data_IF_360253752939
#
_entry.id   IF_360253752939
#
_cell.length_a   1.000
_cell.length_b   1.000
_cell.length_c   1.000
_cell.angle_alpha   90.00
_cell.angle_beta   90.00
_cell.angle_gamma   90.00
#
_symmetry.space_group_name_H-M   'P 1'
#
loop_
_entity.id
_entity.type
_entity.pdbx_description
1 polymer ?
#
# COMPACT_ATOMS: atom_id res chain seq x y z
N UNK A 1 22.56 -38.12 11.84
CA UNK A 1 22.60 -37.84 10.81
C UNK A 1 21.90 -36.67 10.22
N UNK A 2 22.17 -35.34 9.97
CA UNK A 2 21.16 -34.17 9.98
C UNK A 2 20.46 -34.21 8.64
N UNK A 3 19.28 -34.23 8.63
CA UNK A 3 18.77 -34.17 7.29
C UNK A 3 18.93 -32.37 6.95
N UNK A 4 19.03 -32.47 5.53
CA UNK A 4 19.29 -31.35 4.81
C UNK A 4 17.94 -30.25 5.05
N UNK A 5 18.12 -28.93 5.23
CA UNK A 5 16.87 -28.35 5.15
C UNK A 5 16.31 -28.04 4.11
N UNK A 6 14.54 -28.29 4.26
CA UNK A 6 13.62 -29.28 3.28
C UNK A 6 13.73 -27.62 2.62
N UNK A 7 14.32 -26.45 2.41
CA UNK A 7 14.64 -25.18 1.64
C UNK A 7 15.55 -25.84 0.60
N UNK A 8 17.01 -26.08 1.42
CA UNK A 8 17.25 -26.71 0.20
C UNK A 8 17.03 -27.21 -0.58
N UNK A 9 16.44 -28.76 -0.05
CA UNK A 9 15.53 -29.80 -0.86
C UNK A 9 15.01 -29.48 -2.25
N UNK A 10 14.05 -27.99 -1.75
CA UNK A 10 13.38 -28.06 -2.83
C UNK A 10 13.67 -27.48 -3.49
N UNK A 11 14.69 -26.42 -3.67
CA UNK A 11 15.56 -25.76 -4.32
C UNK A 11 16.75 -26.55 -5.57
N UNK A 12 17.43 -27.69 -4.69
CA UNK A 12 18.01 -28.65 -5.48
C UNK A 12 17.01 -29.11 -6.17
N UNK A 13 16.33 -29.95 -6.33
CA UNK A 13 14.93 -30.14 -7.06
C UNK A 13 14.41 -29.54 -8.07
N UNK A 14 14.49 -28.11 -7.88
CA UNK A 14 13.94 -27.50 -8.95
C UNK A 14 15.29 -26.85 -9.48
N UNK A 15 16.15 -26.97 -9.57
CA UNK A 15 17.51 -26.98 -10.34
C UNK A 15 17.75 -28.08 -11.45
N UNK A 16 17.48 -29.33 -11.03
CA UNK A 16 17.47 -30.43 -11.36
C UNK A 16 17.00 -30.56 -12.10
N UNK A 17 15.10 -30.42 -12.27
CA UNK A 17 14.12 -30.27 -13.43
C UNK A 17 14.41 -29.06 -14.28
N UNK A 18 14.90 -28.05 -14.00
CA UNK A 18 15.34 -26.84 -15.06
C UNK A 18 16.44 -27.49 -15.97
N UNK A 19 17.22 -27.93 -15.58
CA UNK A 19 18.79 -28.43 -16.02
C UNK A 19 18.09 -29.76 -16.84
N UNK A 20 17.33 -30.85 -16.60
CA UNK A 20 17.01 -31.71 -17.44
C UNK A 20 15.59 -31.10 -18.23
N UNK A 21 15.04 -30.33 -18.24
CA UNK A 21 14.15 -29.68 -19.10
C UNK A 21 15.13 -28.99 -20.99
N UNK A 22 16.37 -28.28 -19.50
CA UNK A 22 17.43 -27.37 -20.98
C UNK A 22 18.16 -28.89 -21.82
N UNK A 23 18.40 -30.04 -20.93
CA UNK A 23 18.90 -31.11 -21.42
C UNK A 23 17.72 -31.43 -22.97
N UNK A 24 16.73 -31.96 -22.47
CA UNK A 24 15.33 -32.20 -23.26
C UNK A 24 15.74 -31.69 -24.26
N UNK A 25 15.27 -30.05 -24.04
CA UNK A 25 15.53 -29.05 -25.52
C UNK A 25 16.66 -29.34 -26.73
N UNK A 26 17.62 -29.58 -26.02
CA UNK A 26 19.17 -30.10 -27.08
C UNK A 26 18.88 -31.08 -27.59
N UNK A 27 18.95 -32.05 -26.85
CA UNK A 27 18.76 -33.53 -27.40
C UNK A 27 17.78 -33.65 -28.25
N UNK A 28 16.42 -32.76 -28.28
CA UNK A 28 15.56 -32.95 -29.32
C UNK A 28 15.80 -32.25 -30.48
N UNK A 29 16.76 -30.57 -30.06
CA UNK A 29 16.87 -30.31 -30.95
C UNK A 29 17.82 -31.48 -32.27
N UNK A 30 18.96 -31.42 -31.53
CA UNK A 30 20.13 -32.63 -32.21
C UNK A 30 19.10 -34.03 -33.06
N UNK A 31 18.32 -34.55 -32.03
CA UNK A 31 17.53 -35.22 -32.59
C UNK A 31 15.80 -35.50 -32.84
N UNK A 32 15.27 -35.41 -33.75
CA UNK A 32 13.86 -34.88 -34.08
C UNK A 32 12.71 -36.55 -33.21
N UNK A 33 13.48 -37.70 -33.61
CA UNK A 33 12.85 -38.42 -32.85
C UNK A 33 13.25 -39.15 -31.61
N UNK A 34 14.22 -37.90 -30.51
CA UNK A 34 14.90 -38.34 -28.84
C UNK A 34 13.33 -38.21 -28.21
N UNK A 35 12.94 -39.42 -27.66
CA UNK A 35 11.32 -39.34 -26.51
C UNK A 35 12.50 -39.19 -25.36
N UNK A 36 11.81 -38.16 -24.34
CA UNK A 36 12.37 -37.44 -23.38
C UNK A 36 11.60 -38.29 -22.18
N UNK A 37 12.28 -39.04 -21.17
CA UNK A 37 11.80 -39.15 -19.58
C UNK A 37 10.39 -38.89 -19.19
N UNK A 38 10.21 -37.67 -19.76
CA UNK A 38 9.28 -36.96 -18.94
C UNK A 38 7.97 -37.31 -20.01
N UNK A 39 8.47 -37.86 -21.49
CA UNK A 39 7.26 -38.33 -22.13
C UNK A 39 6.37 -39.34 -22.20
N UNK A 40 5.27 -39.61 -20.89
CA UNK A 40 4.85 -40.26 -20.32
C UNK A 40 3.55 -41.05 -21.23
N UNK A 41 3.14 -40.03 -21.84
CA UNK A 41 2.03 -40.38 -23.22
C UNK A 41 1.46 -39.65 -24.31
N UNK A 42 1.35 -40.09 -25.58
CA UNK A 42 0.65 -39.19 -26.64
C UNK A 42 0.35 -37.86 -26.43
N UNK A 43 -0.64 -37.70 -25.05
CA UNK A 43 -0.67 -36.44 -24.43
C UNK A 43 -0.37 -35.88 -23.37
N UNK A 44 0.76 -36.64 -23.37
CA UNK A 44 1.66 -35.80 -22.37
C UNK A 44 2.95 -35.86 -22.79
N UNK A 45 3.06 -35.20 -23.06
CA UNK A 45 4.60 -34.39 -23.99
C UNK A 45 5.46 -33.15 -23.17
N UNK A 46 6.76 -33.64 -22.62
CA UNK A 46 7.22 -32.21 -22.43
C UNK A 46 7.91 -31.80 -23.52
N UNK A 47 8.34 -33.01 -24.00
CA UNK A 47 9.28 -32.78 -25.50
C UNK A 47 8.28 -31.62 -26.32
N UNK A 48 7.45 -32.29 -27.10
CA UNK A 48 6.49 -31.24 -28.01
C UNK A 48 5.88 -29.65 -27.31
N UNK A 49 5.83 -29.82 -25.44
CA UNK A 49 5.71 -28.52 -25.24
C UNK A 49 6.74 -27.58 -25.59
N UNK A 50 8.13 -27.96 -24.88
CA UNK A 50 9.41 -27.53 -24.76
C UNK A 50 9.84 -26.77 -26.13
N UNK A 51 9.54 -27.58 -27.28
CA UNK A 51 9.48 -27.83 -28.51
C UNK A 51 8.26 -26.96 -29.36
N UNK A 52 8.06 -26.72 -28.63
CA UNK A 52 6.72 -25.90 -29.28
C UNK A 52 7.03 -24.41 -30.41
N UNK A 53 6.79 -23.56 -30.97
CA UNK A 53 6.80 -22.66 -30.99
C UNK A 53 6.24 -21.30 -30.09
N UNK A 54 5.73 -21.64 -29.04
CA UNK A 54 5.40 -20.88 -27.84
C UNK A 54 6.38 -20.78 -26.84
N UNK A 55 7.77 -21.60 -26.77
CA UNK A 55 8.46 -21.72 -25.76
C UNK A 55 9.97 -19.95 -26.78
N UNK A 56 9.64 -20.63 -28.04
CA UNK A 56 11.10 -19.55 -28.78
C UNK A 56 10.89 -18.42 -28.98
N UNK A 57 9.29 -17.92 -29.06
CA UNK A 57 8.47 -16.70 -28.70
C UNK A 57 8.84 -16.27 -27.92
N UNK A 58 9.28 -16.84 -26.88
CA UNK A 58 9.39 -15.85 -25.20
C UNK A 58 10.97 -14.59 -25.38
N UNK A 59 11.82 -15.20 -26.58
CA UNK A 59 12.79 -14.39 -26.66
C UNK A 59 12.22 -12.86 -27.17
N UNK A 60 11.73 -13.04 -28.21
CA UNK A 60 11.28 -12.22 -29.03
C UNK A 60 9.73 -11.26 -28.81
N UNK A 61 9.38 -12.02 -27.88
CA UNK A 61 8.43 -12.04 -26.82
C UNK A 61 8.86 -10.98 -25.64
N UNK A 62 10.25 -10.89 -25.47
CA UNK A 62 10.39 -10.43 -23.82
C UNK A 62 11.13 -8.70 -24.54
N UNK A 63 11.44 -8.83 -25.92
CA UNK A 63 11.41 -7.37 -26.72
C UNK A 63 10.60 -6.48 -26.87
N UNK A 64 9.28 -7.34 -27.17
CA UNK A 64 8.09 -6.72 -27.18
C UNK A 64 7.72 -5.01 -26.20
N UNK A 65 7.22 -4.25 -26.59
CA UNK A 65 7.42 -2.65 -26.36
C UNK A 65 5.91 -2.63 -25.12
N UNK A 66 5.52 -3.91 -25.22
CA UNK A 66 3.78 -3.97 -24.25
C UNK A 66 4.06 -4.74 -22.93
N UNK A 67 5.08 -5.87 -23.49
CA UNK A 67 5.89 -6.50 -22.28
C UNK A 67 7.17 -5.86 -21.18
N UNK A 68 7.73 -4.93 -21.97
CA UNK A 68 9.01 -3.87 -21.06
C UNK A 68 8.21 -3.30 -20.57
N UNK A 69 7.26 -2.38 -21.01
CA UNK A 69 6.25 -1.54 -19.97
C UNK A 69 5.40 -2.23 -18.74
N UNK A 70 5.06 -3.49 -18.77
CA UNK A 70 4.70 -4.33 -17.55
C UNK A 70 5.25 -4.76 -16.60
N UNK A 71 6.67 -5.11 -17.14
CA UNK A 71 7.78 -5.69 -16.33
C UNK A 71 8.21 -4.17 -15.70
N UNK A 72 8.63 -3.37 -16.29
CA UNK A 72 9.00 -2.46 -15.82
C UNK A 72 7.96 -1.67 -14.37
N UNK A 73 6.72 -1.51 -15.13
CA UNK A 73 5.33 -1.26 -14.04
C UNK A 73 5.66 -2.23 -12.51
N UNK A 74 5.85 -3.36 -12.91
CA UNK A 74 5.62 -4.69 -11.90
C UNK A 74 7.39 -4.25 -10.97
N UNK A 75 8.83 -4.20 -11.79
CA UNK A 75 9.85 -3.90 -10.71
C UNK A 75 9.17 -2.64 -9.83
N UNK A 76 8.89 -1.45 -10.13
CA UNK A 76 8.77 0.03 -9.81
C UNK A 76 7.50 0.05 -8.53
N UNK A 77 6.72 -1.17 -8.66
CA UNK A 77 5.77 -1.60 -8.18
C UNK A 77 6.28 -2.22 -6.62
N UNK A 78 7.31 -3.59 -7.34
CA UNK A 78 8.26 -4.07 -6.37
C UNK A 78 9.29 -3.60 -5.39
N UNK A 79 9.64 -2.47 -5.75
CA UNK A 79 10.42 -1.40 -5.48
C UNK A 79 9.98 -0.68 -4.41
N UNK A 80 8.58 -0.05 -4.71
CA UNK A 80 7.73 0.81 -3.72
C UNK A 80 7.26 -0.27 -2.67
N UNK A 81 6.94 -1.08 -2.74
CA UNK A 81 6.70 -2.31 -1.25
C UNK A 81 8.01 -2.63 -1.11
N UNK A 82 8.99 -2.83 -1.24
CA UNK A 82 10.25 -2.89 -0.55
C UNK A 82 10.15 -1.67 0.86
N UNK A 83 10.05 -0.56 -0.15
CA UNK A 83 10.42 0.73 0.38
C UNK A 83 9.35 0.85 1.71
N UNK A 84 8.26 0.67 0.95
CA UNK A 84 6.76 0.93 2.06
C UNK A 84 7.07 -0.61 3.13
N UNK A 85 7.37 -1.48 3.11
CA UNK A 85 8.14 -2.08 4.40
C UNK A 85 8.95 -2.02 4.88
N UNK A 86 10.46 -1.36 4.42
CA UNK A 86 11.41 -0.66 4.94
C UNK A 86 10.85 0.42 5.92
N UNK A 87 10.01 1.11 5.38
CA UNK A 87 9.41 2.47 6.49
C UNK A 87 8.66 2.01 7.31
N UNK A 88 7.49 0.88 7.55
CA UNK A 88 6.64 0.28 8.18
C UNK A 88 7.46 -0.46 9.23
N UNK A 89 8.37 -1.07 8.92
CA UNK A 89 9.28 -2.21 9.96
C UNK A 89 10.32 -1.13 10.99
N UNK A 90 9.52 -1.40 12.43
CA UNK A 90 10.37 -0.65 13.72
C UNK A 90 11.60 -0.65 13.80
N UNK A 91 12.77 -1.26 12.77
CA UNK A 91 14.01 -1.33 13.03
C UNK A 91 15.03 -0.04 12.98
N UNK A 92 14.00 0.99 12.00
CA UNK A 92 14.74 2.36 12.15
C UNK A 92 13.56 3.73 13.07
N UNK A 93 14.46 3.69 14.41
CA UNK A 93 13.91 4.49 15.04
C UNK A 93 13.58 5.82 14.54
N UNK A 94 12.05 6.57 14.52
CA UNK A 94 11.92 8.16 13.91
C UNK A 94 13.13 8.82 13.63
N UNK A 95 13.99 8.92 15.31
CA UNK A 95 14.90 9.62 14.91
C UNK A 95 16.04 9.60 14.15
N UNK A 96 16.06 8.17 13.77
CA UNK A 96 17.08 8.00 12.41
C UNK A 96 16.35 8.63 11.31
N UNK A 97 15.29 8.44 10.78
CA UNK A 97 14.66 8.96 10.21
C UNK A 97 14.76 10.10 10.25
N UNK A 98 14.50 10.91 11.39
CA UNK A 98 14.84 12.71 11.05
C UNK A 98 15.96 13.05 10.62
N UNK A 99 17.08 12.05 11.32
CA UNK A 99 18.14 12.28 10.68
C UNK A 99 18.62 12.45 8.77
N UNK A 100 17.92 11.50 8.51
CA UNK A 100 17.80 11.18 6.87
C UNK A 100 17.44 12.14 6.49
N UNK A 101 16.06 12.42 6.58
CA UNK A 101 15.49 13.50 6.06
C UNK A 101 16.06 15.08 6.27
N UNK A 102 17.05 15.23 7.65
CA UNK A 102 17.83 15.99 7.31
C UNK A 102 19.05 16.21 6.35
N UNK A 103 19.30 15.36 5.88
CA UNK A 103 20.41 15.17 4.82
C UNK A 103 19.92 16.24 3.76
N UNK A 104 21.23 16.69 3.14
CA UNK A 104 20.72 17.89 2.51
C UNK A 104 20.36 17.49 0.86
N UNK A 105 20.95 16.51 0.50
CA UNK A 105 19.99 15.56 -0.71
C UNK A 105 18.15 15.41 -0.53
N UNK A 106 18.06 15.14 0.77
CA UNK A 106 16.96 14.57 0.66
C UNK A 106 16.08 15.64 1.24
N UNK A 107 16.30 16.75 1.30
CA UNK A 107 15.67 18.19 1.20
C UNK A 107 15.46 18.73 -0.08
N UNK A 108 16.29 18.37 -0.65
CA UNK A 108 16.72 19.20 -1.94
C UNK A 108 15.18 18.02 -2.60
N UNK A 109 15.25 16.81 -2.54
CA UNK A 109 14.64 15.80 -2.98
C UNK A 109 13.32 16.59 -2.41
N UNK A 110 12.67 16.55 -0.81
CA UNK A 110 11.60 17.21 -0.86
C UNK A 110 10.91 18.31 -1.48
N UNK A 111 11.98 19.33 -1.68
CA UNK A 111 11.57 20.40 -2.23
C UNK A 111 10.50 20.39 -3.55
N UNK A 112 11.36 19.15 -4.44
CA UNK A 112 11.05 18.69 -5.49
C UNK A 112 9.90 17.58 -5.09
N UNK A 113 9.35 17.52 -4.26
CA UNK A 113 8.37 16.13 -4.37
C UNK A 113 7.44 15.78 -4.66
N UNK A 114 6.35 16.95 -4.50
CA UNK A 114 5.47 17.77 -5.26
C UNK A 114 5.56 17.45 -6.86
N UNK A 115 5.99 17.62 -7.41
CA UNK A 115 6.46 17.57 -8.63
C UNK A 115 6.92 16.12 -9.33
N UNK A 116 7.63 15.53 -8.55
CA UNK A 116 8.00 14.05 -8.93
C UNK A 116 6.67 13.46 -8.44
N UNK A 117 6.03 13.82 -7.39
CA UNK A 117 4.97 12.99 -7.30
C UNK A 117 3.58 13.38 -8.34
N UNK A 118 3.31 14.52 -8.94
CA UNK A 118 2.42 14.69 -9.96
C UNK A 118 2.79 14.19 -10.68
N UNK A 119 3.94 14.02 -11.59
CA UNK A 119 4.57 13.23 -12.72
C UNK A 119 4.30 12.10 -12.68
N UNK A 120 4.82 10.72 -11.38
CA UNK A 120 4.48 9.69 -11.21
C UNK A 120 2.91 9.12 -11.39
N UNK A 121 2.19 10.29 -10.23
CA UNK A 121 0.87 9.68 -10.78
C UNK A 121 0.25 9.78 -12.03
N UNK A 122 0.45 10.51 -12.89
CA UNK A 122 -0.06 10.77 -14.08
C UNK A 122 0.60 10.02 -14.65
N UNK A 123 2.01 9.17 -14.75
CA UNK A 123 2.17 8.30 -15.85
C UNK A 123 1.62 6.95 -15.33
N UNK A 124 1.29 6.38 -13.85
CA UNK A 124 0.80 5.66 -13.07
C UNK A 124 -0.46 5.48 -13.87
N UNK A 125 -1.42 6.33 -13.55
CA UNK A 125 -2.82 6.56 -14.37
C UNK A 125 -2.56 6.22 -15.35
N UNK A 126 -2.01 7.07 -16.48
CA UNK A 126 -1.50 6.38 -18.04
C UNK A 126 -1.58 5.07 -18.00
N UNK A 127 -0.68 4.38 -17.30
CA UNK A 127 -0.51 3.47 -17.79
C UNK A 127 -1.62 2.19 -16.54
N UNK A 128 -2.53 2.81 -16.21
CA UNK A 128 -3.90 1.95 -15.71
C UNK A 128 -4.72 2.05 -16.66
N UNK A 129 -5.00 3.44 -17.09
CA UNK A 129 -6.14 3.54 -18.36
C UNK A 129 -5.66 2.89 -19.29
N UNK A 130 -3.96 2.44 -19.84
CA UNK A 130 -3.71 1.41 -20.55
C UNK A 130 -4.31 -0.19 -20.70
N UNK A 131 -3.98 -0.64 -18.67
CA UNK A 131 -4.31 -1.30 -18.82
C UNK A 131 -5.78 -1.84 -18.46
N UNK A 132 -6.90 -0.88 -18.33
CA UNK A 132 -8.22 -0.84 -18.81
C UNK A 132 -8.50 -1.06 -20.16
N UNK A 133 -7.84 -0.19 -21.03
CA UNK A 133 -8.77 -0.80 -22.24
C UNK A 133 -7.76 -1.37 -22.95
N UNK A 134 -6.70 -1.97 -21.85
CA UNK A 134 -6.26 -3.38 -22.77
C UNK A 134 -7.40 -4.81 -22.54
N UNK A 135 -7.86 -4.88 -21.04
CA UNK A 135 -8.68 -5.67 -20.58
C UNK A 135 -9.79 -5.28 -21.43
N UNK A 136 -10.08 -4.11 -21.38
CA UNK A 136 -11.94 -3.88 -22.11
C UNK A 136 -11.34 -4.49 -23.14
N UNK A 137 -10.57 -3.89 -24.29
CA UNK A 137 -10.59 -4.55 -26.10
C UNK A 137 -10.22 -5.93 -26.33
N UNK A 138 -9.63 -6.79 -24.74
CA UNK A 138 -9.37 -8.12 -25.19
C UNK A 138 -10.90 -8.95 -24.86
N UNK A 139 -11.43 -8.24 -23.62
CA UNK A 139 -13.00 -9.35 -23.09
C UNK A 139 -13.69 -8.54 -24.75
N UNK A 140 -13.96 -7.67 -25.08
CA UNK A 140 -14.98 -7.22 -26.49
C UNK A 140 -14.78 -8.43 -27.61
N UNK A 141 -12.93 -8.69 -27.69
CA UNK A 141 -12.50 -9.71 -28.62
C UNK A 141 -12.72 -10.89 -28.79
N UNK A 142 -12.73 -11.25 -27.20
CA UNK A 142 -13.00 -12.26 -26.75
C UNK A 142 -14.86 -12.62 -27.22
N UNK A 143 -15.56 -11.64 -26.92
CA UNK A 143 -16.99 -12.21 -26.94
C UNK A 143 -17.32 -11.98 -28.35
N UNK A 144 -16.99 -11.04 -29.07
CA UNK A 144 -17.21 -11.24 -31.10
C UNK A 144 -16.73 -12.55 -31.70
N UNK A 145 -15.52 -13.43 -30.64
CA UNK A 145 -15.24 -14.53 -31.60
C UNK A 145 -16.39 -15.91 -30.69
N UNK A 146 -17.11 -15.59 -29.53
CA UNK A 146 -17.90 -16.42 -29.08
C UNK A 146 -19.03 -16.46 -29.51
N UNK A 147 -19.67 -15.27 -30.60
CA UNK A 147 -20.63 -14.97 -31.15
C UNK A 147 -20.51 -15.58 -32.90
N UNK A 148 -19.57 -16.08 -32.97
CA UNK A 148 -19.13 -16.88 -34.25
C UNK A 148 -18.60 -18.02 -34.43
N UNK A 149 -19.62 -18.98 -33.97
CA UNK A 149 -19.62 -20.68 -33.47
C UNK A 149 -18.32 -21.29 -34.53
N UNK A 150 -18.32 -21.11 -35.70
CA UNK A 150 -17.50 -21.93 -36.77
C UNK A 150 -15.99 -21.64 -36.89
N UNK A 151 -15.56 -20.22 -36.19
CA UNK A 151 -14.22 -19.84 -36.26
C UNK A 151 -13.50 -20.53 -34.49
N UNK A 152 -14.05 -20.86 -33.96
CA UNK A 152 -14.47 -21.02 -32.37
C UNK A 152 -13.18 -22.48 -32.48
N UNK A 153 -11.82 -22.56 -32.55
CA UNK A 153 -11.11 -23.36 -32.96
C UNK A 153 -10.93 -23.67 -31.02
N UNK A 154 -10.95 -24.62 -30.49
CA UNK A 154 -10.28 -25.26 -28.56
C UNK A 154 -9.11 -24.01 -28.55
N UNK A 155 -7.62 -24.34 -29.84
CA UNK A 155 -6.96 -23.83 -29.81
C UNK A 155 -6.81 -22.14 -30.03
N UNK A 156 -7.62 -21.76 -30.54
CA UNK A 156 -7.84 -19.85 -30.85
C UNK A 156 -8.54 -19.39 -29.25
N UNK A 157 -9.13 -20.64 -28.45
CA UNK A 157 -10.03 -20.25 -27.46
C UNK A 157 -8.80 -19.89 -26.29
N UNK A 158 -8.34 -21.34 -26.26
CA UNK A 158 -7.40 -20.73 -25.29
C UNK A 158 -6.15 -19.86 -25.42
N UNK A 159 -5.75 -19.47 -26.63
CA UNK A 159 -4.78 -18.37 -27.01
C UNK A 159 -5.60 -17.00 -26.58
N UNK A 160 -6.93 -16.40 -26.25
CA UNK A 160 -7.54 -15.47 -25.88
C UNK A 160 -7.62 -14.96 -24.24
N UNK A 161 -7.90 -16.34 -23.90
CA UNK A 161 -8.05 -16.79 -22.75
C UNK A 161 -6.83 -16.56 -22.23
N UNK A 162 -5.41 -17.12 -22.40
CA UNK A 162 -4.39 -16.72 -22.05
C UNK A 162 -4.08 -14.84 -22.18
N UNK A 163 -4.11 -14.33 -23.23
CA UNK A 163 -4.29 -12.82 -23.32
C UNK A 163 -4.91 -12.17 -22.49
N UNK A 164 -6.31 -12.33 -22.36
CA UNK A 164 -7.06 -12.22 -21.49
C UNK A 164 -6.75 -12.27 -19.30
N UNK A 165 -6.07 -13.17 -19.24
CA UNK A 165 -5.34 -13.67 -17.96
C UNK A 165 -3.97 -12.53 -17.69
N UNK A 166 -3.62 -12.28 -18.88
CA UNK A 166 -1.97 -11.74 -19.13
C UNK A 166 -2.91 -10.19 -18.16
N UNK A 167 -3.91 -9.17 -19.46
CA UNK A 167 -4.28 -8.03 -19.20
C UNK A 167 -4.96 -7.94 -17.56
N UNK A 168 -5.28 -8.96 -17.29
CA UNK A 168 -6.30 -8.79 -16.01
C UNK A 168 -5.25 -8.71 -14.61
N UNK A 169 -3.98 -9.69 -15.05
CA UNK A 169 -2.92 -9.60 -13.93
C UNK A 169 -2.16 -8.04 -13.90
N UNK A 170 -1.86 -7.40 -15.65
CA UNK A 170 -1.24 -6.18 -15.74
C UNK A 170 -2.05 -5.09 -14.70
N UNK A 171 -3.53 -4.78 -15.55
CA UNK A 171 -4.44 -4.30 -14.49
C UNK A 171 -4.24 -4.37 -12.93
N UNK A 172 -4.19 -5.32 -12.58
CA UNK A 172 -3.40 -5.52 -10.89
C UNK A 172 -2.47 -5.02 -11.12
N UNK A 173 -1.37 -4.94 -11.38
CA UNK A 173 -0.05 -4.62 -10.72
C UNK A 173 -0.19 -3.13 -11.24
N UNK A 174 -0.64 -2.51 -12.48
CA UNK A 174 -1.13 -0.87 -12.35
C UNK A 174 -1.77 -0.45 -11.46
N UNK A 175 -2.78 -0.97 -10.81
CA UNK A 175 -3.58 -0.64 -10.06
C UNK A 175 -3.07 -0.57 -8.43
N UNK A 176 -2.66 -1.55 -8.80
CA UNK A 176 -1.75 -2.11 -6.62
C UNK A 176 -0.29 -0.35 -6.90
N UNK A 177 0.67 -0.64 -7.74
CA UNK A 177 1.41 0.62 -8.18
C UNK A 177 0.88 2.10 -7.51
N UNK A 178 0.00 2.61 -8.15
CA UNK A 178 -0.84 3.59 -8.11
C UNK A 178 -1.08 3.95 -6.47
N UNK A 179 -1.95 2.32 -6.26
CA UNK A 179 -2.45 2.77 -4.54
C UNK A 179 -1.08 2.94 -4.11
N UNK A 180 0.18 2.16 -4.04
CA UNK A 180 1.02 2.20 -3.42
C UNK A 180 2.08 3.27 -3.32
N UNK A 181 2.17 4.00 -4.11
CA UNK A 181 2.23 5.48 -4.47
C UNK A 181 1.79 6.27 -3.72
N UNK A 182 0.47 6.26 -3.27
CA UNK A 182 -0.61 7.13 -2.41
C UNK A 182 0.41 6.38 -1.22
N UNK A 183 0.16 5.48 -0.71
CA UNK A 183 0.71 5.18 1.30
C UNK A 183 1.65 5.64 0.72
N UNK A 184 2.98 5.08 0.08
CA UNK A 184 4.24 5.98 -0.07
C UNK A 184 4.24 7.59 0.77
N UNK A 185 3.97 8.09 -0.29
CA UNK A 185 3.24 9.91 -0.25
C UNK A 185 2.89 10.14 1.34
N UNK A 186 1.81 9.12 1.63
CA UNK A 186 1.39 9.25 3.26
C UNK A 186 2.45 8.80 4.21
N UNK A 187 2.69 7.87 4.23
CA UNK A 187 4.39 7.50 4.84
C UNK A 187 5.15 8.61 4.90
N UNK A 188 5.84 8.93 4.17
CA UNK A 188 6.75 10.10 4.42
C UNK A 188 6.44 11.39 5.08
N UNK A 189 5.08 11.64 4.50
CA UNK A 189 4.58 12.48 5.35
C UNK A 189 4.30 12.74 6.70
N UNK A 190 3.92 11.51 7.14
CA UNK A 190 3.76 11.58 8.30
C UNK A 190 4.58 10.97 9.33
N UNK A 191 5.63 10.21 8.52
CA UNK A 191 7.09 10.10 9.22
C UNK A 191 7.82 11.60 9.48
N UNK A 192 7.70 12.65 8.34
CA UNK A 192 8.21 13.82 8.78
C UNK A 192 8.09 15.18 9.26
N UNK A 193 6.44 14.38 9.63
CA UNK A 193 4.87 15.41 10.56
C UNK A 193 5.94 15.22 12.10
N UNK A 194 5.79 13.68 12.24
CA UNK A 194 6.19 12.85 13.35
C UNK A 194 7.68 13.30 13.85
N UNK A 195 8.68 13.30 13.24
CA UNK A 195 9.77 13.65 13.42
C UNK A 195 10.13 15.40 13.99
N UNK A 196 9.21 16.15 13.20
CA UNK A 196 9.21 17.51 13.43
C UNK A 196 8.43 17.64 15.12
N UNK A 197 7.33 17.03 15.18
CA UNK A 197 6.60 17.12 16.49
C UNK A 197 7.32 16.64 17.79
N UNK A 198 8.48 15.71 17.58
CA UNK A 198 9.05 14.71 18.26
C UNK A 198 10.73 15.96 18.54
N UNK A 199 10.87 16.58 17.66
CA UNK A 199 12.19 17.38 17.67
C UNK A 199 11.56 18.77 18.49
N UNK A 200 10.41 19.36 18.39
CA UNK A 200 9.75 20.45 19.09
C UNK A 200 9.57 20.31 20.01
N UNK A 201 8.77 19.00 20.83
CA UNK A 201 8.48 18.28 22.26
C UNK A 201 9.81 18.19 23.29
N UNK A 202 11.04 17.62 22.50
CA UNK A 202 12.31 17.38 22.54
C UNK A 202 13.00 19.25 23.10
N UNK A 203 13.12 20.03 22.16
CA UNK A 203 13.45 21.35 22.73
C UNK A 203 12.73 21.89 23.49
N UNK A 204 10.92 22.09 23.44
CA UNK A 204 10.31 22.52 24.41
C UNK A 204 11.02 21.52 26.40
N UNK A 205 10.61 20.88 26.14
CA UNK A 205 11.35 20.17 27.37
C UNK A 205 12.66 20.18 27.51
N UNK A 206 13.67 20.61 26.88
CA UNK A 206 14.60 21.00 27.25
C UNK A 206 14.80 22.42 28.14
N UNK A 207 13.88 23.11 26.84
CA UNK A 207 13.64 24.65 27.38
C UNK A 207 13.08 24.99 28.95
N UNK A 208 12.32 23.83 29.06
CA UNK A 208 11.52 23.93 30.38
C UNK A 208 12.37 23.60 31.34
N UNK A 209 13.26 22.56 31.61
CA UNK A 209 14.41 21.86 32.10
C UNK A 209 15.17 22.97 32.66
N UNK A 210 15.59 23.73 31.75
CA UNK A 210 17.09 24.75 31.96
C UNK A 210 15.85 26.09 32.45
N UNK A 211 14.98 26.12 32.17
CA UNK A 211 14.56 27.63 33.08
C UNK A 211 14.13 27.08 34.66
N UNK A 212 13.59 25.71 35.04
CA UNK A 212 13.47 25.24 36.56
C UNK A 212 14.76 25.12 36.51
N UNK A 213 16.00 24.35 36.32
CA UNK A 213 17.18 24.58 36.60
C UNK A 213 17.66 25.45 36.85
N UNK A 214 17.54 27.01 36.25
CA UNK A 214 18.28 28.22 36.20
C UNK A 214 17.37 28.90 37.74
N UNK A 215 15.83 28.42 37.85
CA UNK A 215 15.04 28.80 39.16
C UNK A 215 15.52 28.37 40.42
N UNK A 216 15.77 27.00 40.20
CA UNK A 216 16.89 26.23 41.65
C UNK A 216 17.55 27.06 41.87
N UNK A 217 19.14 27.50 40.96
CA UNK A 217 20.00 27.75 41.45
C UNK A 217 19.82 29.05 41.63
N UNK A 218 18.65 30.09 41.04
CA UNK A 218 18.65 30.87 41.96
C UNK A 218 17.99 31.05 42.96
N UNK A 219 17.00 30.35 43.29
CA UNK A 219 16.71 29.77 44.95
C UNK A 219 17.73 29.49 45.41
N UNK A 220 18.53 28.79 45.45
CA UNK A 220 19.99 28.46 46.49
C UNK A 220 20.77 28.61 46.46
N UNK A 221 21.09 30.11 45.53
CA UNK A 221 22.29 31.18 45.95
C UNK A 221 21.48 32.31 46.77
N UNK A 222 20.29 32.03 47.06
CA UNK A 222 20.04 32.94 48.11
C UNK A 222 20.40 33.04 49.92
N UNK A 223 21.43 33.11 49.93
CA UNK A 223 22.20 33.32 50.80
C UNK A 223 23.08 35.09 51.12
N UNK A 224 21.77 36.18 51.83
CA UNK A 224 22.26 37.10 51.86
C UNK A 224 22.12 38.31 51.22
N UNK A 225 20.98 38.89 51.60
CA UNK A 225 20.84 40.45 50.58
C UNK A 225 19.16 40.36 50.02
N UNK A 226 18.34 41.09 50.36
CA UNK A 226 16.87 41.40 49.64
C UNK A 226 17.10 42.85 48.80
N UNK A 227 17.22 42.64 48.17
CA UNK A 227 17.10 43.64 46.62
C UNK A 227 16.20 43.48 46.17
N UNK A 228 15.66 44.59 45.32
CA UNK A 228 14.16 45.40 44.74
C UNK A 228 13.95 44.43 43.69
N UNK A 229 15.47 43.45 42.99
CA UNK A 229 15.02 42.44 42.20
C UNK A 229 14.73 41.35 42.74
N UNK A 230 14.27 40.88 43.84
CA UNK A 230 13.89 40.01 44.99
C UNK A 230 12.45 40.00 44.54
N UNK A 231 11.64 41.54 45.08
CA UNK A 231 10.46 42.28 45.13
C UNK A 231 9.87 42.16 43.43
N UNK A 232 10.38 42.25 42.44
CA UNK A 232 10.22 41.77 41.03
C UNK A 232 9.76 40.78 40.53
N UNK A 233 11.19 39.93 41.32
CA UNK A 233 10.85 38.28 40.24
C UNK A 233 9.41 37.34 41.71
N UNK A 234 8.61 37.81 42.65
CA UNK A 234 8.10 37.72 43.22
C UNK A 234 7.12 38.03 42.89
N UNK A 235 6.58 39.27 42.54
CA UNK A 235 5.39 39.85 41.56
C UNK A 235 5.68 39.14 40.02
N UNK A 236 6.35 38.45 39.45
CA UNK A 236 6.46 38.06 38.34
C UNK A 236 6.14 36.44 38.74
N UNK A 237 6.48 35.76 39.81
CA UNK A 237 6.15 34.84 39.94
C UNK A 237 4.58 34.66 40.97
N UNK A 238 4.28 35.66 41.31
CA UNK A 238 2.60 35.27 41.35
C UNK A 238 1.75 35.96 39.89
N UNK A 239 2.42 36.57 38.76
CA UNK A 239 1.71 37.03 37.79
C UNK A 239 1.92 35.20 36.59
N UNK A 240 2.89 34.82 37.00
CA UNK A 240 2.99 33.20 36.19
C UNK A 240 2.29 32.58 36.82
N UNK A 241 2.06 32.00 37.79
CA UNK A 241 1.43 31.40 38.78
C UNK A 241 0.09 31.51 38.45
N UNK A 242 -0.55 32.87 38.35
CA UNK A 242 -2.10 33.05 38.08
C UNK A 242 -2.19 32.82 36.99
N UNK A 243 -1.35 32.96 35.95
CA UNK A 243 -1.27 32.64 34.50
C UNK A 243 -1.47 30.91 34.36
N UNK A 244 -0.53 30.58 34.95
CA UNK A 244 -0.35 28.69 35.05
C UNK A 244 -2.66 28.70 35.57
N UNK A 245 -2.18 29.08 36.92
CA UNK A 245 -4.24 28.67 37.02
C UNK A 245 -5.29 28.80 36.02
N UNK A 246 -5.11 30.02 35.40
CA UNK A 246 -5.76 30.31 34.62
C UNK A 246 -5.81 29.06 33.15
N UNK A 247 -4.49 28.80 32.90
CA UNK A 247 -3.74 27.94 31.70
C UNK A 247 -4.61 26.64 32.14
N UNK A 248 -4.42 26.22 33.57
CA UNK A 248 -4.74 24.63 33.97
C UNK A 248 -6.66 24.91 34.06
N UNK A 249 -6.97 25.59 34.63
CA UNK A 249 -8.54 26.11 34.44
C UNK A 249 -8.90 26.13 32.67
N UNK A 250 -8.54 26.54 32.10
CA UNK A 250 -8.53 26.65 30.51
C UNK A 250 -8.37 25.55 30.24
N UNK A 251 -7.57 24.41 30.40
CA UNK A 251 -7.82 23.18 30.31
C UNK A 251 -8.21 22.29 30.76
N UNK A 252 -8.77 22.87 32.23
CA UNK A 252 -9.82 21.71 32.64
C UNK A 252 -11.17 21.54 32.22
N UNK A 253 -11.65 23.25 31.34
CA UNK A 253 -12.70 23.45 30.77
C UNK A 253 -12.56 22.46 29.28
N UNK A 254 -11.80 22.80 28.63
CA UNK A 254 -11.40 22.36 27.54
C UNK A 254 -11.74 20.64 27.56
N UNK A 255 -11.01 20.14 28.61
CA UNK A 255 -11.17 18.62 28.59
C UNK A 255 -12.46 18.24 28.90
N UNK A 256 -13.50 19.05 29.44
CA UNK A 256 -14.63 18.60 30.07
C UNK A 256 -15.90 18.79 28.30
N UNK A 257 -15.21 19.93 27.84
CA UNK A 257 -16.12 20.05 26.25
C UNK A 257 -15.24 18.47 25.48
N UNK A 258 -14.65 18.65 25.48
CA UNK A 258 -13.78 17.38 24.62
C UNK A 258 -14.80 15.91 25.15
N UNK A 259 -15.49 15.77 26.40
CA UNK A 259 -16.06 14.45 26.95
C UNK A 259 -17.44 14.54 26.66
N UNK A 260 -18.18 16.57 26.78
CA UNK A 260 -19.31 16.55 26.22
C UNK A 260 -19.41 16.38 24.85
N UNK A 261 -18.47 17.11 23.75
CA UNK A 261 -18.45 16.68 22.57
C UNK A 261 -18.32 15.10 22.28
N UNK A 262 -17.67 13.97 22.71
CA UNK A 262 -17.92 12.66 22.81
C UNK A 262 -18.97 12.24 22.85
N UNK A 263 -19.97 12.53 23.94
CA UNK A 263 -21.07 12.46 24.31
C UNK A 263 -22.04 12.43 23.66
N UNK A 264 -21.91 14.06 23.20
CA UNK A 264 -23.14 14.46 21.93
C UNK A 264 -22.52 13.46 20.69
N UNK A 265 -21.49 13.38 20.07
CA UNK A 265 -21.16 12.21 18.84
C UNK A 265 -21.86 10.82 18.91
N UNK A 266 -21.70 10.33 20.53
CA UNK A 266 -22.39 8.66 20.37
C UNK A 266 -23.53 8.79 20.58
N UNK A 267 -24.41 10.06 20.94
CA UNK A 267 -25.81 10.31 20.71
C UNK A 267 -25.93 10.35 19.39
N UNK A 268 -25.75 11.30 18.55
CA UNK A 268 -25.97 11.11 17.09
C UNK A 268 -25.50 10.35 16.43
N UNK A 269 -24.83 9.69 16.61
CA UNK A 269 -24.34 8.06 16.34
C UNK A 269 -25.58 6.94 16.47
N UNK A 270 -25.67 6.95 17.50
CA UNK A 270 -27.14 6.14 17.91
C UNK A 270 -28.13 6.62 17.16
N UNK A 271 -28.73 7.77 16.89
CA UNK A 271 -29.96 8.33 16.48
C UNK A 271 -30.05 7.73 14.84
N UNK A 272 -28.26 8.26 14.39
CA UNK A 272 -28.32 7.98 13.03
C UNK A 272 -28.38 6.38 12.15
N UNK A 273 -28.11 5.41 13.56
CA UNK A 273 -28.50 3.69 13.47
C UNK A 273 -29.42 3.99 13.23
N UNK A 274 -30.47 4.18 14.43
CA UNK A 274 -31.69 3.98 14.36
C UNK A 274 -32.74 4.25 13.38
N UNK A 275 -32.59 5.75 12.58
CA UNK A 275 -33.12 6.16 11.30
C UNK A 275 -32.89 5.27 10.33
N UNK A 276 -31.41 4.76 10.56
CA UNK A 276 -31.09 3.65 9.16
C UNK A 276 -31.68 2.99 9.07
N UNK A 277 -31.85 1.92 10.70
CA UNK A 277 -32.50 0.76 11.00
C UNK A 277 -34.46 1.50 10.27
N UNK A 278 -34.99 2.40 10.43
CA UNK A 278 -36.42 2.86 10.44
C UNK A 278 -36.39 3.08 8.62
N UNK A 279 -35.57 3.47 8.02
CA UNK A 279 -35.40 3.72 6.61
C UNK A 279 -35.29 2.14 6.07
N UNK A 280 -34.89 1.32 6.78
CA UNK A 280 -34.54 -0.35 5.87
C UNK A 280 -35.95 -0.52 5.84
N UNK A 281 -36.47 -0.69 7.06
CA UNK A 281 -37.85 -1.31 7.46
C UNK A 281 -39.06 -0.78 6.71
N UNK A 282 -38.95 0.66 6.61
CA UNK A 282 -40.14 1.16 5.43
C UNK A 282 -39.49 0.65 3.97
N UNK A 283 -38.68 0.62 3.57
CA UNK A 283 -38.01 0.49 2.39
C UNK A 283 -38.50 -1.23 2.31
N UNK A 284 -37.92 -2.02 3.21
CA UNK A 284 -39.12 -3.33 3.06
C UNK A 284 -40.45 -3.87 3.22
N UNK A 285 -41.04 -2.68 3.65
CA UNK A 285 -42.75 -2.63 3.51
C UNK A 285 -42.85 -1.93 1.88
N UNK A 286 -42.31 -1.08 1.57
CA UNK A 286 -42.59 -0.67 0.45
C UNK A 286 -42.27 -1.50 -0.98
N UNK A 287 -41.47 -2.49 -0.34
CA UNK A 287 -41.17 -3.90 -1.56
C UNK A 287 -42.45 -4.91 -1.31
N UNK A 288 -42.80 -4.97 -0.10
CA UNK A 288 -43.88 -6.03 -0.11
C UNK A 288 -44.95 -5.42 -0.41
N UNK A 289 -45.51 -4.76 -0.37
CA UNK A 289 -46.66 -3.85 -0.89
C UNK A 289 -46.33 -3.20 -2.41
N UNK A 290 -45.27 -2.93 -3.19
CA UNK A 290 -45.03 -3.39 -4.91
C UNK A 290 -45.29 -5.25 -5.25
N UNK A 291 -44.89 -5.63 -4.69
CA UNK A 291 -45.03 -6.95 -5.08
C UNK A 291 -46.02 -7.27 -5.38
N UNK A 292 -46.64 -7.80 -6.77
CA UNK A 292 -48.43 -7.60 -7.29
C UNK A 292 -48.58 -9.40 -6.45
N UNK A 293 -49.95 -9.38 -5.85
CA UNK A 293 -50.35 -10.51 -5.36
C UNK A 293 -50.45 -11.44 -6.44
N UNK A 294 -49.66 -12.44 -6.61
CA UNK A 294 -49.78 -13.72 -7.71
C UNK A 294 -51.23 -14.47 -6.40
N UNK A 295 -51.93 -14.84 -7.48
CA UNK A 295 -53.25 -16.16 -7.11
C UNK A 295 -53.80 -16.29 -6.40
N UNK A 296 -54.91 -16.09 -5.14
CA UNK A 296 -55.69 -17.07 -4.92
C UNK A 296 -57.03 -17.61 -6.11
N UNK A 297 -56.43 -18.67 -7.09
CA UNK A 297 -57.89 -18.94 -7.59
C UNK A 297 -57.59 -20.56 -7.88
N UNK A 298 -58.28 -21.60 -6.79
CA UNK A 298 -58.21 -22.90 -7.21
C UNK A 298 -59.54 -23.22 -6.02
N UNK A 299 -60.81 -22.88 -5.99
CA UNK A 299 -61.48 -24.20 -5.82
C UNK A 299 -63.06 -23.51 -6.41
#
# INVERSE_FOLDING_TARGET
>A
MKLPNPVVCSAAVGCLICLYALHVEFAHEADPNYRALCDISETMSCSKVLTSPCQFGHLYLYFSPDIMLWHLTAAFLYLEMFSVFLLIIPLFSSRSWAKFFKTGWVQKLAAFSTYYFNFFLVLLGLVLLEALRQVMNQRSAYETLKSHPSELRPETESLYLMRMFRAQRNLYIAGFALFMWFVFRRLIRLISEHAQMSASQEASLKQAKNASAVAEQMLSSKGNGESEIVKRLKAELEDLKQKLQEEEESHATTKQDLVTLKKQATQTAQEYDRVATECQELQRRITLLSEPSADKKSD
#
